data_IF_812379623910
#
_entry.id   IF_812379623910
#
_cell.length_a   1.000
_cell.length_b   1.000
_cell.length_c   1.000
_cell.angle_alpha   90.00
_cell.angle_beta   90.00
_cell.angle_gamma   90.00
#
_symmetry.space_group_name_H-M   'P 1'
#
loop_
_entity.id
_entity.type
_entity.pdbx_description
1 polymer ?
#
# COMPACT_ATOMS: atom_id res chain seq x y z
N UNK A 1 -7.48 -33.10 -8.90
CA UNK A 1 -8.31 -32.27 -9.67
C UNK A 1 -8.17 -30.85 -9.32
N UNK A 2 -8.16 -29.91 -10.07
CA UNK A 2 -8.03 -28.66 -10.00
C UNK A 2 -9.21 -27.99 -8.78
N UNK A 3 -8.96 -27.33 -7.68
CA UNK A 3 -9.92 -26.68 -7.15
C UNK A 3 -10.01 -25.11 -7.54
N UNK A 4 -11.46 -24.98 -7.00
CA UNK A 4 -12.03 -23.57 -7.87
C UNK A 4 -12.91 -22.69 -6.39
N UNK A 5 -12.41 -21.62 -5.91
CA UNK A 5 -13.03 -21.05 -5.04
C UNK A 5 -13.51 -19.08 -5.45
N UNK A 6 -14.80 -19.21 -5.23
CA UNK A 6 -14.99 -17.42 -5.21
C UNK A 6 -15.41 -17.25 -4.12
N UNK A 7 -15.40 -15.71 -3.76
CA UNK A 7 -16.11 -14.98 -2.93
C UNK A 7 -16.21 -13.80 -2.72
N UNK A 8 -16.73 -13.30 -2.24
CA UNK A 8 -16.82 -11.34 -1.67
C UNK A 8 -16.43 -11.03 -0.32
N UNK A 9 -15.87 -10.05 -0.08
CA UNK A 9 -15.40 -9.58 0.73
C UNK A 9 -15.81 -8.41 1.47
N UNK A 10 -15.50 -8.09 2.91
CA UNK A 10 -15.46 -6.53 3.32
C UNK A 10 -14.50 -6.64 4.02
N UNK A 11 -13.58 -5.41 3.87
CA UNK A 11 -12.98 -5.01 5.05
C UNK A 11 -12.61 -3.39 5.68
N UNK A 12 -13.26 -3.41 6.98
CA UNK A 12 -12.65 -1.18 7.19
C UNK A 12 -11.40 -0.69 7.13
N UNK A 13 -10.84 -1.36 7.01
CA UNK A 13 -9.09 -1.12 6.38
C UNK A 13 -8.26 -2.14 5.86
N UNK A 14 -7.58 -2.68 4.83
CA UNK A 14 -6.97 -3.49 4.27
C UNK A 14 -5.67 -3.06 4.81
N UNK A 15 -5.15 -2.26 5.60
CA UNK A 15 -3.56 -1.68 6.02
C UNK A 15 -3.29 -1.93 7.77
N UNK A 16 -4.73 -1.95 8.39
CA UNK A 16 -4.94 -2.16 9.65
C UNK A 16 -5.48 -3.18 10.53
N UNK A 17 -6.12 -4.22 9.35
CA UNK A 17 -6.87 -5.06 9.63
C UNK A 17 -5.76 -6.06 10.65
N UNK A 18 -6.19 -6.37 12.02
CA UNK A 18 -5.41 -6.94 13.20
C UNK A 18 -4.80 -8.17 13.00
N UNK A 19 -5.76 -9.24 12.35
CA UNK A 19 -5.78 -10.45 11.97
C UNK A 19 -4.78 -11.19 10.84
N UNK A 20 -4.21 -9.63 10.22
CA UNK A 20 -3.31 -10.28 8.93
C UNK A 20 -1.65 -9.74 8.81
N UNK A 21 -1.27 -9.78 10.87
CA UNK A 21 0.00 -9.40 11.05
C UNK A 21 0.73 -9.73 9.79
N UNK A 22 0.84 -10.71 9.78
CA UNK A 22 2.00 -11.98 8.86
C UNK A 22 1.75 -12.01 7.27
N UNK A 23 0.66 -11.47 6.98
CA UNK A 23 0.18 -11.68 5.28
C UNK A 23 0.13 -10.00 4.70
N UNK A 24 0.53 -9.20 6.19
CA UNK A 24 0.30 -7.58 5.60
C UNK A 24 1.77 -6.78 5.34
N UNK A 25 2.37 -7.54 6.23
CA UNK A 25 4.19 -7.54 5.56
C UNK A 25 4.26 -7.15 4.04
N UNK A 26 3.18 -8.10 3.48
CA UNK A 26 3.68 -8.48 1.83
C UNK A 26 2.47 -7.41 1.50
N UNK A 27 1.55 -7.26 1.96
CA UNK A 27 0.25 -6.46 1.49
C UNK A 27 0.69 -5.34 -0.09
N UNK A 28 0.22 -5.74 -0.93
CA UNK A 28 0.41 -4.57 -1.69
C UNK A 28 -0.01 -3.21 -1.60
N UNK A 29 0.44 -2.54 -1.59
CA UNK A 29 0.72 -1.59 -1.35
C UNK A 29 -0.83 0.06 -2.15
N UNK A 30 -0.38 -0.60 -3.19
CA UNK A 30 -1.41 -0.04 -4.42
C UNK A 30 -2.55 -0.52 -4.22
N UNK A 31 -3.20 -1.64 -3.31
CA UNK A 31 -4.50 -1.62 -3.04
C UNK A 31 -4.72 -1.60 -1.65
N UNK A 32 -4.06 -0.28 -1.39
CA UNK A 32 -4.70 0.10 0.02
C UNK A 32 -5.81 0.85 -0.14
N UNK A 33 -6.84 0.22 0.33
CA UNK A 33 -8.29 1.05 0.43
C UNK A 33 -8.84 0.48 1.89
N UNK A 34 -9.24 2.09 2.36
CA UNK A 34 -10.29 1.96 3.66
C UNK A 34 -11.92 1.39 2.90
N UNK A 35 -12.63 0.68 4.17
CA UNK A 35 -14.26 0.55 3.64
C UNK A 35 -14.34 -0.37 2.01
N UNK A 36 -13.73 -1.17 1.97
CA UNK A 36 -13.30 -2.05 1.14
C UNK A 36 -14.72 -3.12 0.73
N UNK A 37 -15.02 -2.97 -0.56
CA UNK A 37 -15.67 -4.48 -0.86
C UNK A 37 -15.09 -4.79 -2.20
N UNK A 38 -15.16 -6.26 -2.26
CA UNK A 38 -14.50 -7.25 -3.38
C UNK A 38 -15.01 -8.37 -3.58
N UNK A 39 -14.58 -8.68 -4.81
CA UNK A 39 -14.77 -10.12 -5.04
C UNK A 39 -13.30 -10.46 -5.61
N UNK A 40 -13.28 -12.11 -5.46
CA UNK A 40 -12.17 -12.69 -5.76
C UNK A 40 -12.45 -14.16 -6.02
N UNK A 41 -11.42 -14.31 -7.30
CA UNK A 41 -11.85 -15.95 -7.91
C UNK A 41 -10.42 -16.59 -7.68
N UNK A 42 -9.89 -17.61 -7.12
CA UNK A 42 -9.25 -18.26 -7.13
C UNK A 42 -8.96 -19.64 -7.64
N UNK A 43 -8.17 -20.21 -8.55
CA UNK A 43 -7.97 -21.66 -9.27
C UNK A 43 -6.76 -22.12 -9.13
N UNK A 44 -6.85 -23.42 -8.80
CA UNK A 44 -5.70 -24.17 -8.63
C UNK A 44 -5.35 -25.02 -9.56
N UNK A 45 -4.89 -24.88 -11.02
CA UNK A 45 -4.75 -25.85 -11.88
C UNK A 45 -4.05 -27.04 -11.58
N UNK A 46 -3.27 -26.72 -10.72
CA UNK A 46 -2.27 -28.28 -9.92
C UNK A 46 -2.20 -27.96 -8.34
N UNK A 47 -1.37 -29.23 -8.00
CA UNK A 47 -0.59 -28.43 -6.37
C UNK A 47 0.35 -27.93 -6.27
N UNK A 48 0.83 -27.30 -7.25
CA UNK A 48 2.24 -26.26 -7.41
C UNK A 48 1.59 -25.21 -7.80
N UNK A 49 0.82 -24.72 -8.80
CA UNK A 49 -0.16 -23.74 -9.27
C UNK A 49 -1.45 -22.90 -8.20
N UNK A 50 -1.53 -22.21 -8.57
CA UNK A 50 -2.44 -20.98 -7.58
C UNK A 50 -2.24 -19.82 -8.34
N UNK A 51 -3.75 -19.44 -8.97
CA UNK A 51 -3.85 -18.18 -9.54
C UNK A 51 -4.75 -17.44 -8.72
N UNK A 52 -4.92 -16.02 -8.73
CA UNK A 52 -5.74 -15.23 -7.71
C UNK A 52 -5.77 -14.23 -8.80
N UNK A 53 -7.28 -13.81 -9.10
CA UNK A 53 -7.84 -12.84 -9.71
C UNK A 53 -8.70 -12.01 -8.47
N UNK A 54 -8.59 -10.75 -8.27
CA UNK A 54 -9.58 -9.86 -7.57
C UNK A 54 -10.17 -8.53 -8.14
N UNK A 55 -10.89 -8.42 -7.75
CA UNK A 55 -11.51 -6.54 -7.98
C UNK A 55 -11.93 -6.34 -6.38
N UNK A 56 -12.02 -5.27 -6.35
CA UNK A 56 -12.15 -4.19 -5.17
C UNK A 56 -12.46 -3.00 -5.40
N UNK A 57 -13.60 -2.11 -4.50
CA UNK A 57 -13.58 -0.54 -4.68
C UNK A 57 -13.90 -0.29 -3.42
N UNK A 58 -13.55 0.95 -3.13
CA UNK A 58 -13.32 1.34 -1.61
C UNK A 58 -12.88 3.01 -1.77
N UNK A 59 -12.66 3.70 -0.51
CA UNK A 59 -12.02 4.76 -0.57
C UNK A 59 -10.41 4.35 -0.03
N UNK A 60 -9.76 5.47 -0.50
CA UNK A 60 -8.48 5.85 -0.59
C UNK A 60 -7.77 5.47 0.83
N UNK A 61 -6.79 4.53 1.08
CA UNK A 61 -5.92 3.74 2.05
C UNK A 61 -5.13 4.73 2.90
N UNK A 62 -4.70 5.26 1.85
CA UNK A 62 -2.99 6.07 1.86
C UNK A 62 -3.13 6.87 2.57
N UNK A 63 -4.45 8.15 2.62
CA UNK A 63 -4.62 9.42 3.27
C UNK A 63 -5.38 9.02 4.90
N UNK A 64 -4.46 9.11 5.67
CA UNK A 64 -5.35 9.23 7.18
C UNK A 64 -5.30 10.99 7.65
N UNK A 65 -5.99 11.61 6.93
CA UNK A 65 -6.67 12.97 6.86
C UNK A 65 -7.38 13.12 7.22
N UNK A 66 -7.51 13.61 8.97
CA UNK A 66 -8.38 13.53 10.27
C UNK A 66 -9.38 14.79 9.28
N UNK A 67 -11.00 13.86 9.16
CA UNK A 67 -11.68 14.32 8.39
C UNK A 67 -12.32 15.11 8.92
N UNK A 68 -12.39 16.32 8.67
CA UNK A 68 -13.49 17.58 9.06
C UNK A 68 -14.62 17.12 8.76
N UNK A 69 -15.31 16.58 9.39
CA UNK A 69 -16.83 16.32 8.73
C UNK A 69 -17.84 17.26 7.72
N UNK A 70 -17.26 18.57 7.45
CA UNK A 70 -18.03 19.35 7.05
C UNK A 70 -17.53 19.54 5.61
N UNK A 71 -16.35 18.95 4.77
CA UNK A 71 -16.26 19.06 3.53
C UNK A 71 -16.97 17.28 2.90
N UNK A 72 -17.70 17.48 2.71
CA UNK A 72 -18.73 16.44 1.89
C UNK A 72 -18.86 15.97 0.15
N UNK A 73 -17.27 16.61 -0.01
CA UNK A 73 -17.59 16.56 -1.76
C UNK A 73 -16.49 15.58 -2.30
N UNK A 74 -15.04 15.34 -1.24
CA UNK A 74 -14.48 14.66 -2.15
C UNK A 74 -14.79 13.32 -2.50
N UNK A 75 -15.30 12.47 -2.86
CA UNK A 75 -15.61 11.33 -3.66
C UNK A 75 -14.36 10.70 -4.23
N UNK A 76 -13.68 10.24 -2.70
CA UNK A 76 -11.95 9.44 -3.00
C UNK A 76 -12.33 8.28 -3.29
N UNK A 77 -13.06 7.39 -4.24
CA UNK A 77 -13.25 6.02 -4.79
C UNK A 77 -11.99 5.63 -5.15
N UNK A 78 -11.86 4.44 -5.05
CA UNK A 78 -10.65 3.62 -5.40
C UNK A 78 -11.68 2.73 -5.94
N UNK A 79 -10.46 2.02 -7.05
CA UNK A 79 -11.24 0.98 -8.06
C UNK A 79 -9.91 0.33 -8.17
N UNK A 80 -9.80 -0.97 -7.75
CA UNK A 80 -8.46 -1.80 -8.33
C UNK A 80 -8.85 -3.32 -8.52
N UNK A 81 -8.13 -3.78 -9.61
CA UNK A 81 -7.65 -5.30 -10.31
C UNK A 81 -6.92 -5.66 -10.14
N UNK A 82 -6.63 -6.80 -9.67
CA UNK A 82 -5.19 -7.14 -9.23
C UNK A 82 -5.10 -8.85 -9.33
N UNK A 83 -3.81 -9.08 -10.33
CA UNK A 83 -4.05 -10.59 -10.46
C UNK A 83 -2.73 -10.99 -9.52
N UNK A 84 -3.23 -11.77 -9.30
CA UNK A 84 -1.57 -12.91 -8.86
C UNK A 84 -1.47 -14.76 -9.24
N UNK A 85 -0.57 -15.34 -9.58
CA UNK A 85 0.37 -16.47 -9.93
C UNK A 85 1.42 -17.17 -8.72
N UNK A 86 0.30 -17.74 -8.28
CA UNK A 86 1.87 -18.28 -7.32
C UNK A 86 2.13 -19.92 -7.41
N UNK A 87 3.64 -19.72 -7.65
CA UNK A 87 4.37 -21.24 -8.23
C UNK A 87 4.91 -21.75 -6.97
N UNK A 88 5.04 -22.92 -6.54
CA UNK A 88 5.44 -23.44 -5.70
C UNK A 88 6.56 -24.52 -6.32
N UNK A 89 7.67 -23.92 -6.28
CA UNK A 89 9.26 -24.32 -6.70
C UNK A 89 9.42 -25.73 -5.64
N UNK A 90 9.55 -25.63 -4.80
CA UNK A 90 9.45 -27.24 -3.96
C UNK A 90 8.16 -27.20 -2.52
N UNK A 91 8.17 -27.99 -1.64
CA UNK A 91 6.82 -27.97 -0.66
C UNK A 91 7.32 -26.96 0.50
N UNK A 92 8.20 -25.86 0.50
CA UNK A 92 8.70 -24.88 1.37
C UNK A 92 9.03 -23.97 0.78
N UNK A 93 9.19 -23.80 -0.64
CA UNK A 93 9.44 -22.64 -1.43
C UNK A 93 8.25 -22.18 -2.30
N UNK A 94 7.73 -21.31 -2.27
CA UNK A 94 6.81 -20.58 -3.58
C UNK A 94 6.98 -19.21 -4.01
N UNK A 95 6.79 -18.78 -4.94
CA UNK A 95 7.10 -16.96 -5.59
C UNK A 95 6.13 -17.15 -6.63
N UNK A 96 5.28 -15.62 -6.05
CA UNK A 96 3.85 -15.38 -6.38
C UNK A 96 4.57 -14.11 -7.34
N UNK A 97 4.55 -13.75 -8.52
CA UNK A 97 3.92 -12.71 -9.42
C UNK A 97 2.70 -12.16 -9.25
N UNK A 98 2.79 -10.86 -9.40
CA UNK A 98 1.67 -10.06 -8.97
C UNK A 98 1.29 -9.02 -9.88
N UNK A 99 -0.07 -8.70 -10.68
CA UNK A 99 0.09 -7.07 -11.42
C UNK A 99 -1.36 -6.77 -11.39
N UNK A 100 -1.52 -5.51 -11.56
CA UNK A 100 -2.75 -5.05 -11.45
C UNK A 100 -2.87 -3.65 -11.85
N UNK A 101 -4.10 -2.86 -11.81
CA UNK A 101 -4.25 -1.69 -12.19
C UNK A 101 -5.64 -1.03 -10.83
N UNK A 102 -4.96 -0.06 -10.30
CA UNK A 102 -5.61 0.85 -9.59
C UNK A 102 -6.19 2.23 -10.25
N UNK A 103 -7.83 2.40 -10.69
CA UNK A 103 -8.04 3.66 -10.53
C UNK A 103 -8.61 4.52 -8.88
N UNK A 104 -7.99 6.20 -9.05
CA UNK A 104 -8.34 6.94 -8.41
C UNK A 104 -9.00 7.94 -9.03
N UNK A 105 -10.68 8.11 -8.43
CA UNK A 105 -11.46 9.90 -8.64
C UNK A 105 -11.07 10.63 -7.93
N UNK A 106 -10.18 11.58 -8.48
CA UNK A 106 -10.25 12.75 -8.03
C UNK A 106 -8.76 12.96 -6.83
N UNK A 107 -7.84 12.01 -7.36
CA UNK A 107 -6.99 11.56 -6.17
C UNK A 107 -5.61 10.51 -7.05
N UNK A 108 -4.28 10.95 -6.57
CA UNK A 108 -3.01 10.20 -7.56
C UNK A 108 -1.97 9.60 -6.05
N UNK A 109 -2.04 8.06 -6.15
CA UNK A 109 -1.69 7.74 -5.05
C UNK A 109 -1.71 8.37 -3.70
N UNK A 110 -3.34 8.15 -3.14
CA UNK A 110 -3.67 9.05 -2.13
C UNK A 110 -3.62 10.21 -1.70
N UNK A 111 -3.13 11.44 -2.92
CA UNK A 111 -2.94 12.29 -2.45
C UNK A 111 -4.15 13.64 -3.35
N UNK A 112 -4.91 14.21 -3.02
CA UNK A 112 -6.19 14.74 -3.21
C UNK A 112 -5.75 16.23 -3.37
N UNK A 113 -5.91 17.00 -4.53
CA UNK A 113 -5.45 18.35 -4.66
C UNK A 113 -7.35 19.36 -4.61
N UNK A 114 -7.34 20.31 -4.35
CA UNK A 114 -8.66 21.26 -4.58
C UNK A 114 -8.06 22.71 -5.71
N UNK A 115 -9.32 22.49 -6.48
CA UNK A 115 -9.52 23.64 -7.10
C UNK A 115 -8.19 23.50 -8.10
N UNK A 116 -7.69 24.90 -8.65
CA UNK A 116 -6.48 24.99 -9.54
C UNK A 116 -5.54 23.80 -9.34
N UNK A 117 -5.19 23.26 -8.10
CA UNK A 117 -4.27 22.47 -8.03
C UNK A 117 -5.07 21.16 -7.90
N UNK A 118 -5.88 20.64 -8.23
CA UNK A 118 -6.58 19.09 -8.39
C UNK A 118 -5.85 18.69 -9.24
N UNK A 119 -5.31 17.21 -9.01
CA UNK A 119 -5.04 16.25 -9.26
C UNK A 119 -5.48 15.46 -10.70
N UNK A 120 -6.69 15.40 -10.11
CA UNK A 120 -7.95 14.87 -11.19
C UNK A 120 -8.27 13.19 -11.07
N UNK A 121 -8.62 12.67 -11.98
CA UNK A 121 -8.29 11.05 -11.88
C UNK A 121 -7.26 10.56 -12.43
N UNK A 122 -6.73 9.57 -11.76
CA UNK A 122 -5.20 9.14 -12.02
C UNK A 122 -5.54 7.39 -12.07
N UNK A 123 -4.77 6.66 -13.15
CA UNK A 123 -4.40 5.28 -13.20
C UNK A 123 -2.98 4.40 -12.77
N UNK A 124 -2.92 3.81 -11.95
CA UNK A 124 -1.99 3.16 -11.78
C UNK A 124 -1.73 1.62 -11.57
N UNK A 125 -1.07 1.61 -12.69
CA UNK A 125 -0.84 -0.22 -12.89
C UNK A 125 0.73 -0.31 -11.65
N UNK A 126 0.51 -1.62 -12.24
CA UNK A 126 2.04 -2.18 -10.77
C UNK A 126 2.07 -3.69 -11.00
N UNK A 127 3.24 -3.94 -10.77
CA UNK A 127 4.12 -5.03 -10.92
C UNK A 127 4.69 -5.78 -9.84
N UNK A 128 4.73 -6.95 -8.99
CA UNK A 128 5.13 -7.47 -7.85
C UNK A 128 5.44 -8.48 -7.44
N UNK A 129 6.98 -8.66 -7.23
CA UNK A 129 6.92 -10.33 -6.84
C UNK A 129 7.45 -10.44 -5.59
N UNK A 130 7.11 -11.74 -5.21
CA UNK A 130 7.11 -11.94 -3.93
C UNK A 130 7.58 -13.66 -3.65
N UNK A 131 8.28 -13.98 -2.54
CA UNK A 131 9.05 -15.16 -2.11
C UNK A 131 8.59 -15.75 -1.24
N UNK A 132 8.17 -17.10 -0.54
CA UNK A 132 7.79 -17.06 0.98
C UNK A 132 8.62 -19.01 0.79
N UNK A 133 9.39 -18.71 2.29
CA UNK A 133 10.21 -20.05 2.31
C UNK A 133 10.35 -20.32 3.56
N UNK A 134 10.51 -21.55 3.75
CA UNK A 134 9.83 -22.14 5.33
C UNK A 134 11.33 -23.15 5.37
N UNK A 135 12.69 -22.73 5.40
CA UNK A 135 13.71 -23.49 5.54
C UNK A 135 13.48 -24.85 6.42
N UNK A 136 13.32 -24.17 7.60
CA UNK A 136 12.81 -25.32 8.63
C UNK A 136 11.65 -25.23 9.00
N UNK A 137 10.73 -25.97 10.09
CA UNK A 137 9.31 -26.17 10.29
C UNK A 137 8.79 -24.97 11.10
N UNK A 138 9.76 -24.48 11.86
CA UNK A 138 9.68 -23.50 12.68
C UNK A 138 10.08 -21.59 12.02
N UNK A 139 11.19 -21.69 11.04
CA UNK A 139 11.28 -20.52 10.84
C UNK A 139 10.66 -20.06 8.74
N UNK A 140 10.24 -19.25 9.43
CA UNK A 140 9.46 -18.63 7.92
C UNK A 140 9.94 -17.27 7.30
N UNK A 141 10.63 -17.12 6.08
CA UNK A 141 11.02 -16.12 5.83
C UNK A 141 10.19 -15.39 4.51
N UNK A 142 9.70 -14.30 4.40
CA UNK A 142 9.15 -13.89 3.31
C UNK A 142 9.54 -12.32 2.61
N UNK A 143 9.45 -12.81 1.34
CA UNK A 143 9.83 -11.10 1.23
C UNK A 143 8.90 -10.41 -0.27
N UNK A 144 8.66 -9.30 -0.71
CA UNK A 144 7.76 -8.86 -1.55
C UNK A 144 8.13 -7.60 -2.27
N UNK A 145 8.40 -7.23 -3.30
CA UNK A 145 8.84 -5.89 -4.13
C UNK A 145 7.25 -5.48 -5.05
N UNK A 146 7.43 -4.34 -4.84
CA UNK A 146 6.15 -3.96 -5.95
C UNK A 146 6.77 -2.46 -6.34
N UNK A 147 5.99 -2.25 -7.66
CA UNK A 147 6.99 -1.36 -8.84
C UNK A 147 5.33 -0.84 -9.66
N UNK A 148 5.35 0.49 -9.46
CA UNK A 148 4.30 0.96 -9.54
C UNK A 148 4.53 2.06 -10.90
N UNK A 149 3.60 2.58 -11.76
CA UNK A 149 3.58 3.80 -13.03
C UNK A 149 2.20 4.16 -13.15
N UNK A 150 2.04 5.48 -12.27
CA UNK A 150 0.76 6.26 -12.63
C UNK A 150 0.56 7.10 -13.35
N UNK A 151 -0.24 7.48 -13.65
CA UNK A 151 -0.28 9.01 -14.65
C UNK A 151 -1.67 9.26 -14.22
N UNK A 152 -1.25 10.65 -14.01
CA UNK A 152 -2.50 11.13 -13.66
C UNK A 152 -3.28 12.20 -14.82
N UNK A 153 -4.63 11.79 -14.45
CA UNK A 153 -5.48 12.77 -16.05
C UNK A 153 -5.53 14.29 -15.83
N UNK A 154 -4.71 15.46 -15.17
CA UNK A 154 -4.71 16.30 -15.16
C UNK A 154 -5.28 17.26 -16.12
N UNK A 155 -6.99 17.83 -15.46
CA UNK A 155 -7.49 18.97 -16.75
C UNK A 155 -6.50 19.95 -16.84
N UNK A 156 -6.33 20.16 -18.14
CA UNK A 156 -5.73 21.25 -18.99
C UNK A 156 -5.86 22.86 -18.43
N UNK A 157 -6.66 22.76 -17.45
CA UNK A 157 -7.31 24.29 -16.31
C UNK A 157 -6.74 23.87 -15.43
N UNK A 158 -5.80 23.54 -15.02
CA UNK A 158 -5.42 23.03 -13.93
C UNK A 158 -3.54 23.48 -13.29
N UNK A 159 -3.66 24.29 -12.35
CA UNK A 159 -2.21 24.64 -11.76
C UNK A 159 -1.18 24.21 -11.72
N UNK A 160 -1.20 22.79 -11.99
CA UNK A 160 -0.35 21.77 -11.68
C UNK A 160 -0.77 20.54 -12.55
N UNK A 161 0.28 20.34 -13.08
CA UNK A 161 0.75 19.21 -14.48
C UNK A 161 1.94 18.24 -13.76
N UNK A 162 1.51 16.77 -13.39
CA UNK A 162 2.27 15.87 -13.35
C UNK A 162 2.82 14.76 -14.66
N UNK A 163 4.38 14.76 -14.71
CA UNK A 163 4.94 13.44 -15.41
C UNK A 163 4.10 12.40 -14.72
N UNK A 164 4.34 10.89 -15.98
CA UNK A 164 4.22 9.72 -15.51
C UNK A 164 5.00 9.56 -14.17
N UNK A 165 4.62 9.09 -13.15
CA UNK A 165 5.41 9.33 -11.63
C UNK A 165 5.85 7.39 -11.48
N UNK A 166 6.46 6.53 -11.46
CA UNK A 166 7.19 5.67 -11.19
C UNK A 166 7.58 5.60 -9.55
N UNK A 167 6.70 4.76 -8.85
CA UNK A 167 6.78 4.62 -7.37
C UNK A 167 7.69 2.91 -7.26
N UNK A 168 7.84 2.61 -5.75
CA UNK A 168 8.16 1.33 -5.07
C UNK A 168 8.18 1.14 -4.00
N UNK A 169 8.19 -0.38 -3.59
CA UNK A 169 7.82 -0.39 -2.28
C UNK A 169 8.58 -2.05 -1.83
N UNK A 170 9.01 -2.12 -0.95
CA UNK A 170 9.73 -3.68 -0.83
C UNK A 170 8.97 -3.70 1.45
N UNK A 171 9.10 -5.49 1.33
CA UNK A 171 8.94 -5.75 2.43
C UNK A 171 9.62 -6.87 2.40
N UNK A 172 10.23 -7.28 3.63
CA UNK A 172 10.97 -8.15 3.97
C UNK A 172 10.54 -8.68 5.51
N UNK A 173 10.09 -10.17 6.38
CA UNK A 173 9.58 -10.80 7.25
C UNK A 173 10.40 -12.20 7.54
N UNK A 174 11.17 -12.01 8.45
CA UNK A 174 11.34 -13.29 9.01
C UNK A 174 10.66 -13.69 10.35
N UNK A 175 9.93 -14.78 11.37
CA UNK A 175 9.86 -15.24 11.91
C UNK A 175 9.98 -16.41 12.30
N UNK A 176 9.99 -16.69 13.26
CA UNK A 176 10.21 -17.79 14.20
C UNK A 176 9.82 -18.38 15.61
N UNK A 177 8.78 -19.38 15.16
CA UNK A 177 7.75 -19.92 16.35
C UNK A 177 9.14 -21.05 17.01
N UNK A 178 8.99 -20.52 18.24
CA UNK A 178 10.36 -21.37 19.16
C UNK A 178 9.32 -22.42 20.30
N UNK A 179 8.33 -22.34 19.92
CA UNK A 179 6.78 -23.25 20.83
C UNK A 179 6.03 -23.35 20.14
N UNK A 180 4.82 -24.12 20.53
CA UNK A 180 3.52 -24.40 20.40
C UNK A 180 2.64 -22.97 20.19
N UNK A 181 2.95 -21.94 21.09
CA UNK A 181 2.31 -20.84 21.22
C UNK A 181 3.12 -19.46 21.34
N UNK A 182 4.15 -19.45 20.84
CA UNK A 182 4.72 -18.57 20.90
C UNK A 182 5.86 -18.62 19.34
N UNK A 183 5.41 -16.63 18.90
CA UNK A 183 6.20 -16.66 17.42
C UNK A 183 6.70 -15.19 18.01
N UNK A 184 8.00 -15.20 17.72
CA UNK A 184 8.96 -13.96 17.44
C UNK A 184 9.03 -13.47 15.65
N UNK A 185 9.19 -12.11 15.68
CA UNK A 185 9.52 -12.19 14.23
C UNK A 185 10.24 -10.58 14.07
N UNK A 186 10.42 -10.54 13.24
CA UNK A 186 11.68 -9.53 12.80
C UNK A 186 10.81 -8.96 11.03
N UNK A 187 10.89 -7.99 10.87
CA UNK A 187 10.11 -7.07 9.67
C UNK A 187 10.64 -5.80 9.23
N UNK A 188 11.40 -5.84 7.85
CA UNK A 188 11.76 -4.75 7.32
C UNK A 188 11.19 -4.54 6.03
N UNK A 189 10.57 -3.14 6.02
CA UNK A 189 9.71 -2.39 4.82
C UNK A 189 10.32 -1.10 4.73
N UNK A 190 9.80 -0.70 3.16
CA UNK A 190 9.59 0.82 2.91
C UNK A 190 8.39 0.69 2.50
N UNK A 191 7.72 1.95 2.93
CA UNK A 191 6.38 2.36 2.35
C UNK A 191 6.62 2.54 0.98
N UNK A 192 5.62 2.84 0.07
CA UNK A 192 5.51 3.28 -0.87
C UNK A 192 6.44 4.54 -1.27
N UNK A 193 7.01 4.75 -2.40
CA UNK A 193 8.00 5.91 -2.66
C UNK A 193 7.69 6.60 -3.81
N UNK A 194 7.46 8.12 -4.49
CA UNK A 194 7.81 8.27 -5.42
C UNK A 194 9.30 8.22 -5.81
N UNK A 195 10.27 7.10 -7.00
CA UNK A 195 11.44 7.90 -6.84
C UNK A 195 11.55 8.30 -8.30
N UNK A 196 10.20 8.34 -8.73
CA UNK A 196 10.50 8.93 -10.34
C UNK A 196 9.35 9.89 -10.70
N UNK A 197 9.59 10.91 -11.04
CA UNK A 197 8.79 11.98 -11.24
C UNK A 197 8.30 13.61 -11.19
N UNK A 198 8.12 14.73 -11.74
CA UNK A 198 7.79 15.89 -11.66
C UNK A 198 6.27 16.53 -11.28
N UNK A 199 6.44 17.41 -10.85
CA UNK A 199 4.92 18.23 -11.07
C UNK A 199 5.48 19.72 -11.31
N UNK A 200 4.50 19.95 -12.08
CA UNK A 200 5.27 21.74 -13.06
C UNK A 200 4.07 22.37 -12.86
N UNK A 201 4.08 23.54 -12.23
CA UNK A 201 3.49 24.27 -11.67
C UNK A 201 3.11 25.55 -12.86
N UNK A 202 1.85 25.81 -13.09
CA UNK A 202 1.73 27.54 -14.15
C UNK A 202 0.89 28.03 -12.79
N UNK A 203 1.87 28.92 -12.22
CA UNK A 203 1.45 29.93 -11.58
C UNK A 203 1.16 31.50 -11.85
N UNK A 204 -0.30 32.25 -11.81
CA UNK A 204 0.12 33.28 -12.22
C UNK A 204 1.09 34.29 -11.11
N UNK A 205 2.09 35.25 -11.88
CA UNK A 205 2.90 35.99 -11.55
C UNK A 205 2.71 37.60 -11.66
N UNK A 206 1.69 38.21 -12.29
CA UNK A 206 1.48 39.24 -12.29
C UNK A 206 -0.08 39.40 -13.58
N UNK A 207 -0.24 40.60 -12.81
CA UNK A 207 -1.30 41.04 -14.22
C UNK A 207 -0.87 42.15 -15.16
N UNK A 208 -1.47 42.78 -16.17
CA UNK A 208 -1.66 44.24 -16.67
C UNK A 208 -2.88 44.70 -16.37
N UNK A 209 -2.97 45.90 -15.75
CA UNK A 209 -3.90 46.45 -15.22
C UNK A 209 -4.49 46.87 -16.75
N UNK A 210 -4.31 47.17 -17.67
CA UNK A 210 -4.94 48.08 -19.31
C UNK A 210 -5.41 47.14 -19.73
N UNK A 211 -4.75 45.69 -20.04
CA UNK A 211 -4.98 44.91 -20.70
C UNK A 211 -5.63 43.35 -20.32
N UNK A 212 -5.78 43.17 -19.10
CA UNK A 212 -6.27 42.12 -18.27
C UNK A 212 -5.52 41.03 -18.63
N UNK A 213 -4.32 41.23 -19.26
CA UNK A 213 -3.21 39.82 -19.22
C UNK A 213 -2.73 39.16 -17.75
N UNK A 214 -3.05 38.17 -18.16
CA UNK A 214 -2.06 37.86 -16.69
C UNK A 214 -0.94 36.95 -17.05
N UNK A 215 0.23 37.51 -16.85
CA UNK A 215 1.55 37.03 -16.82
C UNK A 215 1.32 35.69 -15.90
N UNK A 216 1.82 34.50 -16.53
CA UNK A 216 1.90 33.19 -15.49
C UNK A 216 3.87 32.72 -15.65
N UNK A 217 4.27 32.03 -14.53
CA UNK A 217 5.58 31.59 -14.86
C UNK A 217 5.37 30.11 -14.55
N UNK A 218 5.92 29.21 -14.90
CA UNK A 218 5.86 27.98 -15.15
C UNK A 218 7.42 27.47 -14.40
N UNK A 219 6.92 26.65 -12.87
CA UNK A 219 7.88 25.79 -12.24
C UNK A 219 7.89 24.72 -12.07
N UNK A 220 8.76 23.84 -12.04
CA UNK A 220 8.96 22.51 -12.00
C UNK A 220 10.00 22.17 -10.99
N UNK A 221 8.64 21.04 -10.18
CA UNK A 221 9.62 20.19 -8.74
C UNK A 221 9.46 18.84 -8.65
N UNK A 222 11.15 17.95 -8.49
CA UNK A 222 10.68 16.89 -8.54
C UNK A 222 10.24 15.99 -7.13
N UNK A 223 8.99 15.31 -7.52
CA UNK A 223 8.38 14.80 -6.27
C UNK A 223 9.21 13.38 -5.65
N UNK A 224 10.31 12.86 -6.35
CA UNK A 224 11.24 12.13 -5.37
C UNK A 224 11.62 12.98 -4.03
N UNK A 225 11.14 12.44 -3.13
CA UNK A 225 11.70 12.90 -1.66
C UNK A 225 13.07 12.45 -1.46
N UNK A 226 13.61 12.95 -0.44
CA UNK A 226 15.23 12.98 -0.26
C UNK A 226 15.65 11.65 0.60
N UNK A 227 14.66 11.19 0.61
CA UNK A 227 15.51 9.66 1.41
C UNK A 227 14.51 8.79 1.08
N UNK A 228 15.00 7.78 1.74
CA UNK A 228 14.35 6.66 1.71
C UNK A 228 13.55 6.29 3.34
N UNK A 229 11.99 5.72 3.48
CA UNK A 229 12.17 5.33 4.92
C UNK A 229 12.36 4.26 4.96
N UNK A 230 12.62 3.76 6.08
CA UNK A 230 12.84 1.95 6.22
C UNK A 230 11.88 1.91 7.35
N UNK A 231 11.51 1.08 8.04
CA UNK A 231 10.30 0.43 9.04
C UNK A 231 11.25 -0.64 9.51
N UNK A 232 11.50 -0.60 10.45
CA UNK A 232 11.86 -2.10 11.40
C UNK A 232 10.59 -2.40 12.44
N UNK A 233 9.99 -3.80 12.06
CA UNK A 233 9.31 -4.13 13.29
C UNK A 233 9.78 -5.40 14.08
N UNK A 234 9.73 -5.28 15.23
CA UNK A 234 10.06 -6.46 15.87
C UNK A 234 8.58 -6.71 17.02
N UNK A 235 8.24 -8.19 16.72
CA UNK A 235 7.05 -8.48 17.01
C UNK A 235 7.01 -9.52 17.88
N UNK A 236 6.14 -9.79 18.77
CA UNK A 236 5.63 -11.27 19.33
C UNK A 236 4.21 -11.35 19.48
N UNK A 237 4.34 -12.83 19.54
CA UNK A 237 2.89 -13.11 19.34
C UNK A 237 2.71 -14.62 19.95
N UNK A 238 1.74 -14.25 21.20
CA UNK A 238 1.37 -15.68 21.76
C UNK A 238 0.08 -15.85 21.94
N UNK A 239 -0.77 -17.04 22.15
CA UNK A 239 -1.82 -17.93 21.71
C UNK A 239 -1.17 -18.38 23.38
N UNK A 240 -2.61 -17.37 24.19
CA UNK A 240 -2.71 -17.96 25.27
C UNK A 240 -3.70 -18.83 26.09
N UNK A 241 -4.70 -19.04 25.06
CA UNK A 241 -5.25 -20.38 24.89
C UNK A 241 -6.23 -20.34 23.54
N UNK A 242 -6.79 -21.12 23.15
CA UNK A 242 -7.82 -21.13 21.77
C UNK A 242 -8.94 -19.86 21.66
N UNK A 243 -9.05 -18.88 22.33
CA UNK A 243 -10.34 -17.69 22.61
C UNK A 243 -8.93 -16.66 23.01
N UNK A 244 -8.03 -16.48 23.34
CA UNK A 244 -7.28 -15.43 23.64
C UNK A 244 -5.63 -15.31 23.04
N UNK A 245 -5.37 -14.58 22.34
CA UNK A 245 -4.02 -14.35 21.71
C UNK A 245 -3.82 -12.65 22.16
N UNK A 246 -2.13 -12.43 22.57
CA UNK A 246 -1.29 -11.57 23.30
C UNK A 246 -0.57 -11.05 21.86
N UNK A 247 -0.01 -10.13 21.44
CA UNK A 247 0.62 -9.13 20.46
C UNK A 247 0.99 -8.15 21.27
N UNK A 248 2.44 -8.22 21.33
CA UNK A 248 3.48 -7.28 21.42
C UNK A 248 4.87 -7.10 19.99
N UNK A 249 4.54 -5.15 19.67
CA UNK A 249 5.59 -4.97 18.73
C UNK A 249 5.95 -3.66 18.94
N UNK A 250 7.32 -3.57 18.67
CA UNK A 250 7.80 -2.14 18.65
C UNK A 250 8.18 -2.17 17.54
N UNK A 251 8.19 -0.68 16.91
CA UNK A 251 8.29 -0.06 15.44
C UNK A 251 9.31 0.70 15.65
N UNK A 252 10.16 0.92 14.80
CA UNK A 252 10.82 2.09 14.73
C UNK A 252 11.05 2.27 13.23
N UNK A 253 11.16 3.73 12.46
CA UNK A 253 10.76 4.58 11.64
C UNK A 253 12.59 5.71 11.59
N UNK A 254 13.18 5.04 10.30
CA UNK A 254 14.10 6.31 9.71
C UNK A 254 13.61 6.79 8.50
N UNK A 255 13.96 8.05 8.62
CA UNK A 255 13.49 8.59 7.70
C UNK A 255 12.05 8.88 7.44
N UNK A 256 11.24 8.97 8.61
CA UNK A 256 9.63 8.81 8.19
C UNK A 256 9.66 9.70 6.91
N UNK A 257 8.27 9.33 6.52
CA UNK A 257 7.65 10.29 5.75
C UNK A 257 8.79 10.32 4.32
N UNK A 258 9.71 9.83 4.22
CA UNK A 258 10.73 9.67 3.04
C UNK A 258 11.79 11.14 3.25
N UNK A 259 11.79 11.71 4.57
CA UNK A 259 12.34 12.98 4.38
C UNK A 259 14.37 12.81 4.93
N UNK A 260 15.27 13.02 5.01
CA UNK A 260 16.06 12.41 5.13
C UNK A 260 16.50 13.66 7.06
N UNK A 261 15.86 14.72 7.23
CA UNK A 261 15.99 14.88 8.05
C UNK A 261 15.15 15.07 9.46
N UNK A 262 14.07 13.75 9.00
CA UNK A 262 13.63 14.16 10.12
C UNK A 262 14.02 12.97 11.21
N UNK A 263 13.67 13.37 12.31
CA UNK A 263 13.73 12.53 13.81
C UNK A 263 13.35 11.06 13.30
N UNK A 264 14.02 10.05 13.85
CA UNK A 264 13.48 8.09 14.25
C UNK A 264 12.54 8.87 15.23
N UNK A 265 11.50 7.81 14.62
CA UNK A 265 10.27 7.79 15.30
C UNK A 265 10.19 6.09 15.45
N UNK A 266 9.70 5.75 16.98
CA UNK A 266 9.53 4.55 17.85
C UNK A 266 8.23 4.61 18.24
N UNK A 267 7.60 3.41 18.17
CA UNK A 267 6.12 3.09 18.68
C UNK A 267 6.43 1.83 19.28
N UNK A 268 5.35 1.82 20.28
CA UNK A 268 5.21 0.29 20.85
C UNK A 268 3.88 0.51 20.94
N UNK A 269 3.69 -1.25 20.73
CA UNK A 269 2.17 -1.61 20.51
C UNK A 269 2.00 -2.71 21.40
N UNK A 270 0.60 -2.65 22.20
CA UNK A 270 0.37 -4.02 23.09
C UNK A 270 -1.42 -4.12 22.54
N UNK A 271 -1.48 -5.81 21.66
CA UNK A 271 -2.70 -5.59 21.76
C UNK A 271 -3.05 -7.45 21.97
N UNK A 272 -4.74 -7.07 22.54
CA UNK A 272 -5.54 -8.56 23.06
C UNK A 272 -6.39 -8.70 22.06
N UNK A 273 -6.37 -9.75 21.32
CA UNK A 273 -7.39 -10.38 20.51
C UNK A 273 -8.19 -11.78 21.81
N UNK A 274 -9.54 -11.94 21.80
CA UNK A 274 -10.39 -12.52 22.71
C UNK A 274 -11.72 -12.34 21.94
N UNK A 275 -11.80 -14.09 21.42
CA UNK A 275 -13.25 -14.54 20.77
C UNK A 275 -13.95 -15.11 21.77
N UNK A 276 -15.74 -14.73 22.07
CA UNK A 276 -16.40 -14.92 22.81
C UNK A 276 -17.11 -15.96 21.77
N UNK A 277 -17.17 -17.15 22.28
CA UNK A 277 -18.13 -18.01 21.86
C UNK A 277 -19.02 -18.19 22.31
#
# INVERSE_FOLDING_TARGET
GGGYVAGFYYTENTLYNHDAYFEKALANPFMAMNSAYGVYSRYRPSSDWKVTMGFATGENGLYDGSRDDNDRDFDNRVYGFDSAAAYSLTDNLTVTAMSGVLYEDSAMLGLNGTGGFDVGDSSTYYAGLSVSWSPLKNLFLSGAYYQGWTDAGGLASNLMQTSRLVSDSFALDGHYRYNKTDVVGLQISSPLRIYKGTAAFDLPVGRDNYSDEVYRERFNAGLKPDAREYKFSFYHDREINEDMNFKAQFDMRLNPDHQKDAETDYRVMFGFNWTFN
#
